data_IF_068837732357
#
_entry.id   IF_068837732357
#
_cell.length_a   1.000
_cell.length_b   1.000
_cell.length_c   1.000
_cell.angle_alpha   90.00
_cell.angle_beta   90.00
_cell.angle_gamma   90.00
#
_symmetry.space_group_name_H-M   'P 1'
#
loop_
_entity.id
_entity.type
_entity.pdbx_description
1 polymer ?
#
# COMPACT_ATOMS: atom_id res chain seq x y z
N UNK A 1 -23.27 -32.15 19.98
CA UNK A 1 -23.34 -30.45 20.22
C UNK A 1 -22.00 -30.26 19.09
N UNK A 2 -21.94 -30.08 18.01
CA UNK A 2 -20.68 -30.35 16.76
C UNK A 2 -20.07 -28.68 17.52
N UNK A 3 -18.99 -28.83 18.06
CA UNK A 3 -17.90 -27.71 18.15
C UNK A 3 -17.31 -27.25 17.18
N UNK A 4 -17.89 -25.47 16.89
CA UNK A 4 -17.44 -25.04 15.88
C UNK A 4 -16.11 -24.23 15.44
N UNK A 5 -14.91 -24.77 16.47
CA UNK A 5 -14.01 -24.73 16.48
C UNK A 5 -12.58 -24.86 15.32
N UNK A 6 -13.59 -25.22 14.49
CA UNK A 6 -12.66 -25.18 13.00
C UNK A 6 -13.58 -24.55 11.34
N UNK A 7 -14.66 -23.77 11.66
CA UNK A 7 -14.60 -22.64 10.97
C UNK A 7 -14.01 -21.20 10.29
N UNK A 8 -13.48 -20.75 11.56
CA UNK A 8 -12.01 -19.83 11.89
C UNK A 8 -11.44 -19.32 10.68
N UNK A 9 -10.88 -19.65 10.01
CA UNK A 9 -10.11 -19.81 8.69
C UNK A 9 -10.61 -20.19 7.60
N UNK A 10 -11.79 -20.93 7.15
CA UNK A 10 -12.18 -20.74 6.58
C UNK A 10 -13.27 -19.46 6.05
N UNK A 11 -13.72 -18.76 7.30
CA UNK A 11 -14.77 -17.41 7.46
C UNK A 11 -13.44 -16.66 6.88
N UNK A 12 -12.15 -16.51 7.69
CA UNK A 12 -11.64 -15.63 6.97
C UNK A 12 -10.82 -15.52 5.94
N UNK A 13 -10.29 -16.77 5.26
CA UNK A 13 -10.35 -16.77 4.03
C UNK A 13 -11.17 -16.46 3.06
N UNK A 14 -12.73 -16.44 3.44
CA UNK A 14 -13.27 -16.12 3.05
C UNK A 14 -13.81 -14.36 2.09
N UNK A 15 -13.49 -14.06 4.01
CA UNK A 15 -12.94 -12.70 3.86
C UNK A 15 -11.49 -11.47 2.94
N UNK A 16 -10.89 -12.65 2.97
CA UNK A 16 -10.36 -12.09 1.72
C UNK A 16 -10.56 -12.31 0.51
N UNK A 17 -11.15 -13.33 0.02
CA UNK A 17 -11.65 -13.69 -1.16
C UNK A 17 -12.65 -12.36 -1.40
N UNK A 18 -13.52 -12.27 -0.61
CA UNK A 18 -14.85 -10.96 -0.73
C UNK A 18 -14.00 -9.65 -1.06
N UNK A 19 -12.93 -9.56 -0.27
CA UNK A 19 -11.93 -8.27 -0.32
C UNK A 19 -11.82 -8.04 -1.39
N UNK A 20 -10.93 -9.34 -2.40
CA UNK A 20 -10.45 -9.06 -3.43
C UNK A 20 -11.70 -9.11 -4.51
N UNK A 21 -12.89 -9.10 -4.56
CA UNK A 21 -13.57 -9.03 -5.10
C UNK A 21 -14.82 -7.83 -5.41
N UNK A 22 -13.91 -7.01 -4.12
CA UNK A 22 -14.71 -5.48 -3.60
C UNK A 22 -15.86 -5.35 -2.76
N UNK A 23 -16.24 -7.26 -2.20
CA UNK A 23 -17.35 -7.18 -1.86
C UNK A 23 -16.94 -6.91 -0.53
N UNK A 24 -17.14 -5.68 -0.13
CA UNK A 24 -16.56 -4.86 1.28
C UNK A 24 -17.99 -5.28 2.29
N UNK A 25 -18.35 -5.59 1.91
CA UNK A 25 -19.88 -5.79 3.16
C UNK A 25 -20.07 -6.89 3.73
N UNK A 26 -19.76 -8.23 2.64
CA UNK A 26 -19.88 -9.35 3.00
C UNK A 26 -18.35 -9.75 3.66
N UNK A 27 -17.26 -9.47 2.92
CA UNK A 27 -16.10 -9.49 3.75
C UNK A 27 -15.86 -9.19 5.15
N UNK A 28 -16.66 -8.38 5.44
CA UNK A 28 -16.83 -7.78 7.20
C UNK A 28 -17.68 -8.42 7.61
N UNK A 29 -18.85 -8.65 7.48
CA UNK A 29 -19.29 -9.97 7.90
C UNK A 29 -18.30 -11.51 8.54
N UNK A 30 -17.53 -12.02 7.27
CA UNK A 30 -16.52 -12.89 7.17
C UNK A 30 -15.95 -12.43 8.38
N UNK A 31 -15.04 -11.86 8.42
CA UNK A 31 -13.94 -11.39 9.41
C UNK A 31 -14.37 -10.95 11.02
N UNK A 32 -16.02 -10.58 10.87
CA UNK A 32 -16.41 -10.48 12.30
C UNK A 32 -16.67 -12.19 12.70
N UNK A 33 -17.01 -12.81 12.06
CA UNK A 33 -17.25 -14.08 12.31
C UNK A 33 -16.14 -14.66 12.35
N UNK A 34 -14.90 -15.01 12.20
CA UNK A 34 -13.82 -15.58 12.15
C UNK A 34 -13.17 -14.59 13.35
N UNK A 35 -12.85 -13.31 14.20
CA UNK A 35 -12.74 -12.82 14.82
C UNK A 35 -12.70 -13.34 15.95
N UNK A 36 -14.55 -13.09 16.54
CA UNK A 36 -15.33 -14.17 17.61
C UNK A 36 -14.71 -15.41 17.36
N UNK A 37 -14.60 -16.33 16.75
CA UNK A 37 -14.40 -17.80 16.46
C UNK A 37 -12.90 -17.90 17.23
N UNK A 38 -11.56 -17.10 16.64
CA UNK A 38 -10.60 -17.03 16.95
C UNK A 38 -10.29 -16.45 18.72
N UNK A 39 -11.30 -15.21 18.22
CA UNK A 39 -11.00 -14.85 20.38
C UNK A 39 -11.64 -15.78 21.18
N UNK A 40 -12.42 -17.06 21.00
CA UNK A 40 -12.65 -17.99 21.83
C UNK A 40 -12.01 -18.76 21.91
N UNK A 41 -11.62 -19.22 20.71
CA UNK A 41 -10.61 -20.51 20.25
C UNK A 41 -9.07 -20.76 20.82
N UNK A 42 -8.94 -19.27 20.71
CA UNK A 42 -7.07 -19.02 20.75
C UNK A 42 -6.75 -18.14 22.09
N UNK A 43 -8.22 -16.88 21.95
CA UNK A 43 -8.04 -16.17 22.65
C UNK A 43 -7.37 -14.65 21.94
N UNK A 44 -7.69 -13.49 22.95
CA UNK A 44 -7.35 -11.68 22.00
C UNK A 44 -6.23 -11.69 21.49
N UNK A 45 -4.95 -12.03 22.08
CA UNK A 45 -4.03 -12.08 21.25
C UNK A 45 -2.85 -12.71 20.97
N UNK A 46 -3.88 -13.67 20.21
CA UNK A 46 -3.06 -15.18 19.08
C UNK A 46 -2.94 -14.33 17.66
N UNK A 47 -1.89 -14.94 17.62
CA UNK A 47 -1.52 -14.43 15.57
C UNK A 47 -2.44 -14.35 15.29
N UNK A 48 -3.52 -15.14 14.82
CA UNK A 48 -4.44 -15.55 14.06
C UNK A 48 -5.59 -14.36 13.95
N UNK A 49 -5.55 -14.55 15.41
CA UNK A 49 -7.21 -13.52 15.46
C UNK A 49 -6.32 -12.11 15.70
N UNK A 50 -5.22 -11.66 15.66
CA UNK A 50 -4.58 -10.29 15.33
C UNK A 50 -4.49 -10.03 14.01
N UNK A 51 -4.31 -10.90 13.01
CA UNK A 51 -4.10 -11.14 11.80
C UNK A 51 -5.61 -10.54 11.16
N UNK A 52 -6.42 -11.28 11.99
CA UNK A 52 -8.29 -10.82 11.48
C UNK A 52 -8.11 -9.55 11.93
N UNK A 53 -7.54 -9.09 13.42
CA UNK A 53 -7.60 -7.57 13.27
C UNK A 53 -7.55 -6.75 12.32
N UNK A 54 -6.12 -6.85 12.65
CA UNK A 54 -5.54 -5.71 11.08
C UNK A 54 -6.31 -6.20 9.65
N UNK A 55 -6.72 -7.30 9.26
CA UNK A 55 -7.57 -7.25 8.12
C UNK A 55 -8.68 -6.42 8.29
N UNK A 56 -9.33 -6.45 9.38
CA UNK A 56 -10.54 -5.77 9.60
C UNK A 56 -10.35 -4.18 9.41
N UNK A 57 -9.11 -3.46 9.89
CA UNK A 57 -8.10 -2.81 9.70
C UNK A 57 -8.31 -1.85 8.35
N UNK A 58 -7.57 -2.80 7.46
CA UNK A 58 -7.45 -2.67 5.94
C UNK A 58 -9.02 -2.48 5.17
N UNK A 59 -9.80 -3.14 5.59
CA UNK A 59 -10.80 -3.50 5.07
C UNK A 59 -12.00 -2.27 5.45
N UNK A 60 -11.62 -1.83 6.57
CA UNK A 60 -12.55 -0.41 7.67
C UNK A 60 -11.79 0.85 6.51
N UNK A 61 -10.35 0.61 6.20
CA UNK A 61 -9.78 1.92 5.16
C UNK A 61 -10.61 1.71 4.13
N UNK A 62 -10.65 0.86 3.13
CA UNK A 62 -11.13 0.30 2.16
C UNK A 62 -12.50 0.92 1.91
N UNK A 63 -13.09 1.06 2.97
CA UNK A 63 -14.49 1.21 3.24
C UNK A 63 -15.11 3.03 3.29
N UNK A 64 -13.94 3.75 3.82
CA UNK A 64 -13.77 4.83 4.27
C UNK A 64 -13.82 5.02 5.51
N UNK A 65 -13.83 4.18 6.50
CA UNK A 65 -14.49 4.02 8.01
C UNK A 65 -12.94 4.32 8.41
N UNK A 66 -12.28 5.23 8.60
CA UNK A 66 -10.80 5.60 8.97
C UNK A 66 -10.53 5.57 10.65
N UNK A 67 -11.80 5.89 11.58
CA UNK A 67 -12.01 6.11 12.91
C UNK A 67 -12.09 4.24 13.36
N UNK A 68 -12.80 3.05 12.51
CA UNK A 68 -12.56 2.41 12.97
C UNK A 68 -11.33 1.42 12.11
N UNK A 69 -10.67 1.78 11.10
CA UNK A 69 -9.63 1.14 11.17
C UNK A 69 -8.67 1.72 12.24
N UNK A 70 -8.39 2.39 12.86
CA UNK A 70 -7.24 3.34 13.48
C UNK A 70 -7.81 1.90 14.27
N UNK A 71 -8.65 2.16 15.17
CA UNK A 71 -9.08 1.37 16.17
C UNK A 71 -8.62 -0.42 16.45
N UNK A 72 -8.77 -0.51 15.62
CA UNK A 72 -8.01 -2.53 14.68
C UNK A 72 -6.82 -1.97 14.32
N UNK A 73 -6.20 -1.31 13.70
CA UNK A 73 -4.43 -1.37 13.48
C UNK A 73 -4.07 -1.06 15.28
N UNK A 74 -4.42 -0.28 16.04
CA UNK A 74 -3.82 -0.16 17.33
C UNK A 74 -4.19 -0.90 17.93
N UNK A 75 -5.36 -1.95 18.10
CA UNK A 75 -5.67 -2.88 18.57
C UNK A 75 -4.36 -4.30 17.97
N UNK A 76 -4.42 -4.39 16.86
CA UNK A 76 -3.26 -5.48 16.66
C UNK A 76 -1.91 -4.94 17.10
N UNK A 77 -1.49 -3.46 16.66
CA UNK A 77 -0.72 -2.91 17.02
C UNK A 77 0.31 -3.31 18.19
N UNK A 78 -1.17 -3.68 19.46
CA UNK A 78 -0.71 -3.57 20.50
C UNK A 78 -0.43 -5.28 21.12
N UNK A 79 -1.36 -5.90 20.44
CA UNK A 79 -1.26 -7.71 20.23
C UNK A 79 0.10 -7.95 19.54
N UNK A 80 0.39 -7.37 19.02
CA UNK A 80 1.69 -7.96 18.09
C UNK A 80 3.06 -7.64 18.77
N UNK A 81 2.84 -6.06 19.34
CA UNK A 81 4.16 -5.70 20.55
C UNK A 81 3.86 -6.96 21.78
N UNK A 82 3.06 -7.03 22.17
CA UNK A 82 3.54 -8.14 23.31
C UNK A 82 3.54 -9.15 23.32
N UNK A 83 3.56 -9.71 21.88
CA UNK A 83 3.20 -11.10 21.52
C UNK A 83 4.54 -11.65 20.68
N UNK A 84 5.08 -10.43 19.83
CA UNK A 84 6.50 -10.95 19.03
C UNK A 84 7.56 -9.75 19.24
N UNK A 85 7.16 -8.66 20.13
CA UNK A 85 7.84 -7.65 20.15
C UNK A 85 7.89 -6.74 19.25
N UNK A 86 8.53 -5.18 18.99
CA UNK A 86 7.94 -4.14 18.26
C UNK A 86 9.26 -4.45 17.12
N UNK A 87 9.96 -4.98 16.84
CA UNK A 87 10.62 -5.11 15.73
C UNK A 87 10.69 -6.41 14.76
N UNK A 88 9.16 -7.31 15.39
CA UNK A 88 8.29 -8.31 14.50
C UNK A 88 8.00 -7.66 13.50
N UNK A 89 8.15 -8.12 12.40
CA UNK A 89 7.66 -8.06 11.03
C UNK A 89 6.12 -7.60 10.76
N UNK A 90 5.15 -8.78 11.73
CA UNK A 90 3.66 -8.45 11.67
C UNK A 90 3.54 -7.33 12.37
N UNK A 91 4.40 -6.41 13.20
CA UNK A 91 4.29 -5.64 14.23
C UNK A 91 4.72 -4.04 13.09
N UNK A 92 5.89 -4.33 12.70
CA UNK A 92 5.91 -2.96 11.32
C UNK A 92 4.89 -3.28 10.28
N UNK A 93 4.32 -4.17 9.96
CA UNK A 93 3.66 -4.11 8.96
C UNK A 93 2.27 -3.28 9.35
N UNK A 94 2.06 -3.35 10.82
CA UNK A 94 0.61 -2.87 11.02
C UNK A 94 1.06 -1.47 11.78
N UNK A 95 2.05 -0.95 12.03
CA UNK A 95 3.04 0.22 12.00
C UNK A 95 3.09 0.39 10.66
N UNK A 96 3.17 0.47 9.26
CA UNK A 96 3.31 0.95 8.39
C UNK A 96 1.85 1.30 7.27
N UNK A 97 0.73 0.48 8.18
CA UNK A 97 -0.39 0.27 7.89
C UNK A 97 -1.12 1.73 8.49
N UNK A 98 -0.75 1.76 10.01
CA UNK A 98 -1.25 3.01 10.73
C UNK A 98 -0.47 4.07 10.03
N UNK A 99 0.69 4.47 8.93
CA UNK A 99 1.51 5.53 8.36
C UNK A 99 0.52 5.89 7.43
N UNK A 100 -0.10 4.73 6.64
CA UNK A 100 -0.70 4.61 5.54
C UNK A 100 -2.12 5.80 6.15
N UNK A 101 -2.91 5.35 7.43
CA UNK A 101 -3.94 5.51 7.79
C UNK A 101 -3.59 7.00 8.15
N UNK A 102 -3.06 7.68 8.71
CA UNK A 102 -2.18 8.63 9.26
C UNK A 102 -2.46 9.84 8.10
N UNK A 103 -1.77 9.46 6.86
CA UNK A 103 -1.44 10.19 5.75
C UNK A 103 -3.02 10.13 5.29
N UNK A 104 -3.68 9.19 5.22
CA UNK A 104 -4.92 9.65 4.44
C UNK A 104 -5.99 10.59 5.75
N UNK A 105 -5.56 10.79 6.88
CA UNK A 105 -6.60 11.66 7.77
C UNK A 105 -6.04 12.84 7.70
N UNK A 106 -4.58 13.07 6.93
CA UNK A 106 -4.14 14.51 6.97
C UNK A 106 -3.15 14.61 8.17
N UNK A 107 -3.08 14.06 8.93
CA UNK A 107 -1.88 13.73 10.09
C UNK A 107 -0.96 13.00 9.88
N UNK A 108 0.07 14.64 9.10
CA UNK A 108 1.21 13.86 8.31
C UNK A 108 2.53 13.80 9.23
N UNK A 109 2.38 14.22 10.63
CA UNK A 109 3.15 14.51 11.19
C UNK A 109 3.77 12.54 11.85
N UNK A 110 1.97 12.46 12.01
CA UNK A 110 2.13 11.39 12.87
C UNK A 110 2.70 10.17 11.71
N UNK A 111 2.26 10.40 9.99
CA UNK A 111 2.42 9.48 9.41
C UNK A 111 3.74 9.15 9.25
N UNK A 112 4.36 10.26 9.40
CA UNK A 112 5.94 10.60 9.07
C UNK A 112 6.43 9.65 10.02
N UNK A 113 6.44 9.64 11.43
CA UNK A 113 6.73 8.97 12.40
C UNK A 113 6.77 7.28 12.47
N UNK A 114 5.39 6.89 11.92
CA UNK A 114 4.87 5.95 11.64
C UNK A 114 5.49 4.83 10.69
N UNK A 115 5.52 5.31 9.27
CA UNK A 115 6.84 4.97 8.27
C UNK A 115 8.37 5.26 8.86
N UNK A 116 8.46 6.19 9.56
CA UNK A 116 10.42 5.72 9.60
C UNK A 116 10.52 4.61 10.79
N UNK A 117 9.44 4.65 11.96
CA UNK A 117 9.51 3.52 12.64
C UNK A 117 9.32 2.20 11.79
N UNK A 118 8.42 1.97 10.92
CA UNK A 118 8.19 1.36 9.98
C UNK A 118 9.85 0.81 9.34
N UNK A 119 10.33 1.66 8.54
CA UNK A 119 11.56 1.64 7.50
C UNK A 119 12.74 1.26 8.50
N UNK A 120 12.84 1.69 9.83
CA UNK A 120 14.18 1.62 10.63
C UNK A 120 14.15 -0.36 10.87
N UNK A 121 12.91 -0.66 11.16
CA UNK A 121 12.71 -1.70 12.33
C UNK A 121 12.63 -2.91 11.06
N UNK A 122 12.03 -2.66 9.67
CA UNK A 122 11.95 -3.60 8.67
C UNK A 122 13.37 -3.59 8.03
N UNK A 123 14.26 -2.40 7.74
CA UNK A 123 16.02 -2.63 7.63
C UNK A 123 16.53 -3.58 8.73
N UNK A 124 16.13 -3.32 9.69
CA UNK A 124 17.00 -4.36 10.80
C UNK A 124 16.63 -5.65 10.50
N UNK A 125 15.24 -6.07 10.48
CA UNK A 125 15.04 -7.26 10.42
C UNK A 125 14.99 -8.15 9.57
N UNK A 126 14.99 -7.06 7.90
CA UNK A 126 14.66 -8.30 6.58
C UNK A 126 15.99 -7.70 5.56
N UNK A 127 16.73 -6.25 6.17
CA UNK A 127 17.50 -5.60 4.90
C UNK A 127 16.94 -4.46 3.73
N UNK A 128 17.27 -4.08 3.86
CA UNK A 128 17.01 -2.52 2.76
C UNK A 128 16.61 -3.23 1.47
N UNK A 129 16.60 -3.83 1.17
CA UNK A 129 16.15 -4.18 -0.41
C UNK A 129 15.40 -5.23 -0.54
N UNK A 130 15.07 -5.48 0.94
CA UNK A 130 13.70 -6.73 1.22
C UNK A 130 12.07 -5.90 0.45
N UNK A 131 11.78 -6.66 0.09
CA UNK A 131 10.17 -5.78 -0.86
C UNK A 131 9.31 -4.93 0.63
N UNK A 132 9.20 -5.97 1.74
CA UNK A 132 8.26 -4.89 2.72
C UNK A 132 9.28 -3.79 3.03
N UNK A 133 10.51 -3.60 3.39
CA UNK A 133 11.54 -2.41 3.42
C UNK A 133 11.03 -0.84 2.42
N UNK A 134 11.19 -2.16 1.30
CA UNK A 134 11.31 -1.04 0.22
C UNK A 134 9.66 -0.35 -0.28
N UNK A 135 8.56 -1.19 0.20
CA UNK A 135 7.30 -0.74 0.34
C UNK A 135 6.95 0.35 1.64
N UNK A 136 8.10 -0.01 2.21
CA UNK A 136 7.64 1.32 3.41
C UNK A 136 8.45 2.27 3.06
N UNK A 137 9.64 2.69 2.26
CA UNK A 137 10.32 3.59 1.57
C UNK A 137 9.39 4.53 0.57
N UNK A 138 8.82 3.45 -0.24
CA UNK A 138 7.36 3.88 -1.64
C UNK A 138 6.57 4.78 -0.86
N UNK A 139 6.04 4.16 0.66
CA UNK A 139 5.08 5.15 1.38
C UNK A 139 5.36 6.56 2.31
N UNK A 140 6.91 6.56 2.66
CA UNK A 140 7.80 8.07 2.87
C UNK A 140 7.71 8.83 1.46
N UNK A 141 7.69 8.24 0.20
CA UNK A 141 7.96 8.67 -0.97
C UNK A 141 7.00 9.74 -1.56
N UNK A 142 5.66 8.61 -1.49
CA UNK A 142 4.52 9.51 -1.23
C UNK A 142 4.24 10.42 -0.48
N UNK A 143 4.43 10.40 0.95
CA UNK A 143 4.10 11.63 1.69
C UNK A 143 4.96 12.50 1.46
N UNK A 144 6.03 12.57 1.36
CA UNK A 144 7.02 13.69 1.19
C UNK A 144 6.13 14.28 -0.37
N UNK A 145 5.95 13.67 -1.07
CA UNK A 145 5.41 14.53 -2.55
C UNK A 145 4.43 15.03 -1.76
N UNK A 146 2.77 14.55 -1.22
CA UNK A 146 1.79 15.38 -0.70
C UNK A 146 2.70 16.44 -0.37
N UNK A 147 3.64 16.45 0.69
CA UNK A 147 3.81 17.63 1.36
C UNK A 147 4.34 18.85 0.06
N UNK A 148 5.40 18.22 -1.13
CA UNK A 148 5.59 19.10 -1.71
C UNK A 148 6.94 18.99 -2.06
N UNK A 149 7.60 17.95 -0.94
CA UNK A 149 9.05 17.81 -0.71
C UNK A 149 9.63 16.83 -1.99
N UNK A 150 9.39 17.78 -2.96
CA UNK A 150 9.52 16.53 -4.05
C UNK A 150 11.38 15.97 -4.13
N UNK A 151 12.07 16.58 -3.93
CA UNK A 151 13.40 16.04 -3.90
C UNK A 151 13.49 14.84 -3.00
N UNK A 152 12.80 14.70 -1.76
CA UNK A 152 12.75 13.92 -0.77
C UNK A 152 12.07 12.77 -1.53
N UNK A 153 10.87 13.21 -2.26
CA UNK A 153 10.30 12.04 -2.29
C UNK A 153 11.31 11.23 -3.86
N UNK A 154 12.14 11.39 -4.59
CA UNK A 154 12.87 11.43 -5.29
C UNK A 154 13.76 10.35 -5.08
N UNK A 155 14.22 11.04 -3.77
CA UNK A 155 15.37 10.16 -2.94
C UNK A 155 15.00 8.81 -2.34
N UNK A 156 13.46 8.55 -2.23
CA UNK A 156 12.86 7.29 -1.86
C UNK A 156 12.75 6.34 -2.88
N UNK A 157 11.82 6.91 -4.02
CA UNK A 157 11.32 6.04 -4.78
C UNK A 157 12.14 5.94 -6.05
N UNK A 158 13.49 5.98 -6.36
CA UNK A 158 14.55 5.59 -7.63
C UNK A 158 15.01 4.31 -6.79
N UNK A 159 15.19 4.53 -5.57
CA UNK A 159 16.27 3.76 -4.76
C UNK A 159 15.82 1.79 -4.47
N UNK A 160 13.82 3.18 -4.14
CA UNK A 160 12.77 1.45 -4.09
C UNK A 160 12.46 0.99 -5.21
N UNK A 161 12.59 1.64 -6.66
CA UNK A 161 12.31 0.82 -7.74
C UNK A 161 13.57 -0.02 -7.97
N UNK A 162 15.05 0.61 -8.13
CA UNK A 162 15.93 -0.41 -8.33
C UNK A 162 16.12 -1.40 -7.44
N UNK A 163 15.82 -1.51 -6.04
CA UNK A 163 15.49 -2.58 -4.82
C UNK A 163 14.68 -4.05 -5.54
N UNK A 164 13.65 -3.28 -5.95
CA UNK A 164 12.68 -4.09 -6.48
C UNK A 164 13.14 -4.91 -7.80
N UNK A 165 13.64 -4.47 -8.53
CA UNK A 165 14.49 -5.04 -9.94
C UNK A 165 15.40 -5.83 -9.46
N UNK A 166 16.32 -5.66 -8.09
CA UNK A 166 16.91 -6.90 -7.45
C UNK A 166 15.96 -7.49 -7.10
N UNK A 167 15.26 -7.65 -6.29
CA UNK A 167 15.08 -8.44 -5.34
C UNK A 167 13.91 -9.58 -6.27
N UNK A 168 13.37 -8.63 -7.22
CA UNK A 168 12.34 -9.99 -8.08
C UNK A 168 12.91 -10.37 -9.53
N UNK A 169 13.62 -9.65 -9.89
CA UNK A 169 15.00 -9.68 -11.04
C UNK A 169 13.78 -8.93 -12.08
N UNK A 170 15.14 -8.86 -13.08
CA UNK A 170 14.54 -7.54 -14.31
C UNK A 170 13.29 -8.29 -15.01
N UNK A 171 13.22 -9.65 -15.31
CA UNK A 171 11.79 -9.84 -16.03
C UNK A 171 10.32 -10.09 -15.11
N UNK A 172 10.86 -10.07 -13.62
CA UNK A 172 9.20 -10.05 -12.85
C UNK A 172 8.89 -8.47 -12.58
N UNK A 173 9.84 -7.67 -12.56
CA UNK A 173 9.86 -6.13 -11.78
C UNK A 173 8.93 -5.76 -12.95
N UNK A 174 8.87 -6.08 -14.25
CA UNK A 174 7.61 -5.25 -15.02
C UNK A 174 6.20 -6.18 -14.91
N UNK A 175 6.01 -7.19 -14.21
CA UNK A 175 4.44 -7.58 -13.40
C UNK A 175 4.17 -7.27 -12.10
N UNK A 176 5.52 -7.03 -11.48
CA UNK A 176 5.10 -6.50 -9.97
C UNK A 176 4.50 -5.32 -9.45
N UNK A 177 3.36 -5.46 -8.92
CA UNK A 177 2.71 -4.78 -8.82
C UNK A 177 2.85 -3.42 -8.02
N UNK A 178 4.13 -3.59 -7.12
CA UNK A 178 4.32 -2.36 -6.16
C UNK A 178 5.62 -1.49 -6.79
N UNK A 179 6.24 -2.34 -8.02
CA UNK A 179 7.29 -1.51 -8.72
C UNK A 179 6.57 -0.75 -9.89
N UNK A 180 5.32 -1.41 -10.03
CA UNK A 180 4.68 -0.51 -11.42
C UNK A 180 4.17 0.72 -10.64
N UNK A 181 3.67 0.55 -9.11
CA UNK A 181 2.93 1.72 -8.65
C UNK A 181 3.52 2.78 -8.57
N UNK A 182 5.20 1.87 -8.13
CA UNK A 182 6.30 3.13 -7.76
C UNK A 182 6.43 4.01 -8.57
N UNK A 183 6.62 2.70 -10.21
CA UNK A 183 7.06 3.57 -11.23
C UNK A 183 5.76 4.55 -11.38
N UNK A 184 4.37 4.54 -11.27
CA UNK A 184 3.26 5.44 -11.37
C UNK A 184 3.85 6.82 -10.71
N UNK A 185 4.53 6.33 -9.78
CA UNK A 185 4.31 7.75 -8.22
C UNK A 185 5.73 7.90 -9.01
N UNK A 186 6.53 7.72 -9.42
CA UNK A 186 7.61 8.44 -9.94
C UNK A 186 7.41 9.74 -11.17
N UNK A 187 6.27 8.96 -12.08
CA UNK A 187 5.60 9.61 -12.81
C UNK A 187 5.05 10.84 -12.42
N UNK A 188 3.97 10.88 -11.48
CA UNK A 188 3.32 11.80 -10.49
C UNK A 188 4.57 13.14 -9.94
N UNK A 189 5.53 12.41 -9.45
CA UNK A 189 6.71 13.12 -9.09
C UNK A 189 7.26 14.37 -10.27
N UNK A 190 7.47 13.50 -11.47
CA UNK A 190 8.13 14.48 -12.48
C UNK A 190 6.95 14.83 -13.19
N UNK A 191 6.33 14.73 -13.06
CA UNK A 191 5.09 15.91 -13.65
C UNK A 191 4.59 17.10 -12.57
N UNK A 192 5.25 16.60 -11.29
CA UNK A 192 5.07 17.59 -10.66
C UNK A 192 6.07 18.86 -10.38
N UNK A 193 7.31 17.67 -10.95
CA UNK A 193 8.34 19.03 -11.42
C UNK A 193 8.79 19.25 -12.70
N UNK A 194 7.49 19.24 -13.35
CA UNK A 194 7.13 19.90 -14.86
C UNK A 194 8.28 19.49 -15.88
N UNK A 195 8.60 17.86 -15.21
CA UNK A 195 9.59 17.20 -16.26
C UNK A 195 8.30 16.19 -17.10
N UNK A 196 7.91 17.08 -18.00
CA UNK A 196 6.74 16.61 -18.98
C UNK A 196 7.21 15.20 -19.41
N UNK A 197 8.35 14.77 -19.89
CA UNK A 197 8.71 13.81 -20.89
C UNK A 197 9.09 12.73 -19.94
N UNK A 198 9.98 12.80 -19.36
CA UNK A 198 10.19 11.52 -18.09
C UNK A 198 8.46 11.30 -17.54
N UNK A 199 7.77 12.56 -17.13
CA UNK A 199 6.50 11.64 -16.64
C UNK A 199 5.65 10.85 -17.26
N UNK A 200 6.01 11.15 -18.69
CA UNK A 200 4.85 10.21 -19.57
C UNK A 200 5.60 8.80 -19.76
N UNK A 201 6.88 8.76 -20.05
CA UNK A 201 8.05 7.86 -19.94
C UNK A 201 7.63 6.80 -18.63
N UNK A 202 7.57 7.48 -17.67
CA UNK A 202 7.29 6.85 -16.45
C UNK A 202 5.43 6.14 -16.41
N UNK A 203 4.95 6.86 -16.77
CA UNK A 203 3.32 6.49 -16.32
C UNK A 203 3.01 5.45 -18.10
N UNK A 204 3.83 5.66 -19.07
CA UNK A 204 3.87 4.62 -19.94
C UNK A 204 4.21 3.17 -19.84
N UNK A 205 5.62 3.06 -18.57
CA UNK A 205 5.94 1.60 -18.85
C UNK A 205 5.34 1.35 -17.77
N UNK A 206 4.70 1.93 -16.66
CA UNK A 206 3.70 1.47 -15.92
C UNK A 206 2.10 0.46 -16.31
N UNK A 207 1.55 1.85 -17.09
CA UNK A 207 0.92 1.03 -17.79
C UNK A 207 0.74 0.41 -18.65
N UNK A 208 2.12 -0.20 -19.33
CA UNK A 208 2.66 -1.37 -20.25
C UNK A 208 2.67 -2.79 -19.20
N UNK A 209 2.78 -2.42 -18.01
CA UNK A 209 3.26 -3.40 -17.19
C UNK A 209 1.54 -4.02 -16.44
N UNK A 210 1.01 -3.35 -15.94
CA UNK A 210 -1.12 -3.20 -15.31
C UNK A 210 -1.18 -4.17 -16.67
N UNK A 211 -1.28 -3.14 -17.85
CA UNK A 211 -1.55 -4.35 -19.17
C UNK A 211 -1.33 -6.36 -18.93
N UNK A 212 0.06 -6.06 -18.50
CA UNK A 212 0.55 -7.55 -18.71
C UNK A 212 0.08 -8.36 -17.61
N UNK A 213 -0.17 -7.49 -17.04
CA UNK A 213 -0.35 -8.31 -15.08
C UNK A 213 -2.30 -8.41 -15.08
N UNK A 214 -2.59 -7.78 -15.42
CA UNK A 214 -4.70 -7.52 -15.06
C UNK A 214 -5.17 -7.48 -16.39
N UNK A 215 -4.32 -7.38 -17.91
CA UNK A 215 -5.11 -7.34 -18.85
C UNK A 215 -5.42 -5.81 -19.52
N UNK A 216 -5.83 -6.17 -20.57
CA UNK A 216 -5.61 -4.50 -21.41
C UNK A 216 -6.57 -3.56 -20.79
N UNK A 217 -7.47 -4.32 -19.86
CA UNK A 217 -8.74 -2.80 -19.79
C UNK A 217 -8.52 -2.65 -18.24
N UNK A 218 -7.34 -2.67 -17.40
CA UNK A 218 -7.01 -2.39 -16.27
C UNK A 218 -7.18 -1.19 -16.20
N UNK A 219 -8.24 -0.69 -15.09
CA UNK A 219 -8.56 1.09 -14.23
C UNK A 219 -7.64 1.37 -14.06
N UNK A 220 -6.50 1.00 -13.56
CA UNK A 220 -5.47 1.37 -13.44
C UNK A 220 -3.89 1.82 -14.56
N UNK A 221 -4.41 1.38 -15.89
CA UNK A 221 -3.71 1.54 -17.28
C UNK A 221 -4.29 2.87 -17.60
N UNK A 222 -5.78 2.54 -17.70
CA UNK A 222 -6.65 3.70 -18.24
C UNK A 222 -6.25 4.87 -17.43
N UNK A 223 -6.50 4.65 -16.15
CA UNK A 223 -6.09 6.24 -15.51
C UNK A 223 -4.72 6.71 -16.01
N UNK A 224 -3.49 5.81 -16.12
CA UNK A 224 -2.40 5.97 -16.43
C UNK A 224 -2.38 6.63 -17.56
N UNK A 225 -3.16 6.06 -18.45
CA UNK A 225 -3.63 6.79 -20.18
C UNK A 225 -4.14 8.40 -20.48
N UNK A 226 -5.05 8.58 -19.12
CA UNK A 226 -5.92 9.68 -19.24
C UNK A 226 -4.65 10.92 -18.33
N UNK A 227 -3.60 10.79 -17.44
CA UNK A 227 -2.71 11.62 -16.85
C UNK A 227 -1.70 11.78 -18.20
N UNK A 228 -1.17 10.88 -18.96
CA UNK A 228 -0.46 11.49 -20.38
C UNK A 228 -1.67 11.76 -21.12
N UNK A 229 -2.75 12.13 -21.45
CA UNK A 229 -3.26 12.80 -22.60
C UNK A 229 -3.75 14.09 -22.12
N UNK A 230 -3.39 14.30 -20.58
CA UNK A 230 -3.75 15.59 -20.10
C UNK A 230 -2.48 16.52 -20.21
N UNK A 231 -1.31 15.43 -19.82
CA UNK A 231 0.18 16.20 -20.03
C UNK A 231 -0.23 16.68 -21.15
N UNK A 232 -0.37 15.55 -22.91
CA UNK A 232 -0.16 16.42 -24.01
C UNK A 232 -0.82 17.95 -24.13
N UNK A 233 -1.81 17.69 -23.71
CA UNK A 233 -2.81 19.12 -23.80
C UNK A 233 -2.19 20.38 -23.33
N UNK A 234 -1.80 19.80 -22.47
CA UNK A 234 -1.23 21.27 -21.57
C UNK A 234 0.11 21.83 -22.68
N UNK A 235 1.16 20.67 -22.67
CA UNK A 235 1.75 21.23 -23.48
C UNK A 235 1.52 21.64 -25.10
N UNK A 236 0.35 21.27 -25.59
CA UNK A 236 0.24 21.57 -26.92
C UNK A 236 -0.79 23.12 -26.93
N UNK A 237 -1.20 23.51 -25.72
CA UNK A 237 -1.61 24.91 -25.23
C UNK A 237 -0.56 25.94 -24.76
N UNK A 238 0.49 25.15 -24.23
CA UNK A 238 2.10 25.96 -24.52
C UNK A 238 2.35 26.59 -25.85
N UNK A 239 2.69 25.29 -26.49
CA UNK A 239 3.55 25.64 -27.73
C UNK A 239 2.14 26.79 -28.68
N UNK A 240 1.15 26.42 -28.35
CA UNK A 240 0.43 27.61 -29.67
C UNK A 240 0.41 29.27 -29.28
N UNK A 241 0.11 29.20 -27.90
CA UNK A 241 0.38 30.56 -27.21
C UNK A 241 1.83 31.35 -27.13
N UNK A 242 2.64 30.28 -27.48
CA UNK A 242 4.39 30.82 -27.83
C UNK A 242 4.20 31.13 -29.24
N UNK A 243 3.38 31.03 -30.25
CA UNK A 243 3.46 31.11 -31.54
C UNK A 243 2.71 32.39 -32.29
N UNK A 244 1.51 33.03 -31.02
CA UNK A 244 1.01 34.35 -31.71
C UNK A 244 1.48 35.22 -30.74
#
# INVERSE_FOLDING_TARGET
MVTDYGMEWELYNLGILYTDQGKLDEAEKMYQRALLGYEKALGPDHTSTLSTVNNLGNLYADQGKLDEAEKMYQRALQGYEKAWGPDHTLTLNTVHNLGILYADLGKLDEAEKMFQRALQGTENALGPDHPTTLNTVVGLGALYQYRGRLDDAEKMYQPALQGYEQAVGLENVTRYQPALMTTSNLGDLFAAQGHVDKAKEMYTRACTGYRALLGPSSDQCQHLETKIASLDLTQGIFLSLLLT
#
